data_IF_711741721876
#
_entry.id   IF_711741721876
#
_cell.length_a   1.000
_cell.length_b   1.000
_cell.length_c   1.000
_cell.angle_alpha   90.00
_cell.angle_beta   90.00
_cell.angle_gamma   90.00
#
_symmetry.space_group_name_H-M   'P 1'
#
loop_
_entity.id
_entity.type
_entity.pdbx_description
1 polymer ?
#
# COMPACT_ATOMS: atom_id res chain seq x y z
N UNK A 1 -22.25 -2.48 -34.66
CA UNK A 1 -22.43 -3.02 -33.94
C UNK A 1 -21.72 -2.52 -32.80
N UNK A 2 -22.24 -2.06 -31.76
CA UNK A 2 -21.36 -1.32 -30.46
C UNK A 2 -21.07 -2.61 -29.41
N UNK A 3 -19.43 -2.96 -29.58
CA UNK A 3 -18.94 -3.64 -28.70
C UNK A 3 -18.61 -3.12 -27.02
N UNK A 4 -20.05 -2.68 -26.22
CA UNK A 4 -19.27 -3.38 -25.00
C UNK A 4 -18.91 -3.90 -24.27
N UNK A 5 -17.46 -3.67 -24.05
CA UNK A 5 -16.38 -4.39 -23.37
C UNK A 5 -16.93 -4.05 -22.09
N UNK A 6 -17.76 -4.40 -21.17
CA UNK A 6 -18.17 -3.97 -19.93
C UNK A 6 -16.51 -4.49 -19.00
N UNK A 7 -15.61 -4.24 -19.43
CA UNK A 7 -14.26 -4.83 -18.53
C UNK A 7 -14.70 -4.88 -17.03
N UNK A 8 -14.99 -5.75 -16.05
CA UNK A 8 -15.00 -6.06 -14.58
C UNK A 8 -14.03 -5.75 -14.22
N UNK A 9 -13.74 -4.63 -13.96
CA UNK A 9 -12.60 -3.65 -13.08
C UNK A 9 -13.12 -4.04 -11.39
N UNK A 10 -12.18 -5.26 -11.23
CA UNK A 10 -11.83 -5.53 -9.41
C UNK A 10 -12.05 -3.99 -8.72
N UNK A 11 -12.82 -3.80 -7.87
CA UNK A 11 -12.79 -2.79 -6.99
C UNK A 11 -11.78 -3.25 -5.95
N UNK A 12 -10.56 -2.14 -6.15
CA UNK A 12 -9.93 -1.94 -5.32
C UNK A 12 -9.87 -1.00 -4.36
N UNK A 13 -9.90 -1.38 -2.89
CA UNK A 13 -9.27 -0.37 -1.99
C UNK A 13 -8.10 -0.07 -1.56
N UNK A 14 -8.03 1.06 -2.32
CA UNK A 14 -6.55 1.66 -2.50
C UNK A 14 -5.84 1.50 -1.13
N UNK A 15 -7.04 1.59 0.46
CA UNK A 15 -6.34 2.00 1.77
C UNK A 15 -5.92 0.07 2.20
N UNK A 16 -6.32 -0.99 1.60
CA UNK A 16 -5.90 -2.06 2.37
C UNK A 16 -4.75 -2.19 1.14
N UNK A 17 -4.29 -2.12 -0.08
CA UNK A 17 -3.50 -2.48 -0.78
C UNK A 17 -2.15 -1.44 -0.55
N UNK A 18 -2.40 -0.29 0.22
CA UNK A 18 -1.07 0.23 0.72
C UNK A 18 -1.16 -0.27 2.05
N UNK A 19 -1.73 -0.84 2.83
CA UNK A 19 -1.58 -1.14 4.21
C UNK A 19 -0.68 -2.66 4.04
N UNK A 20 -1.25 -3.50 3.02
CA UNK A 20 -0.10 -4.87 2.69
C UNK A 20 1.13 -4.30 2.27
N UNK A 21 1.08 -3.15 1.24
CA UNK A 21 2.91 -2.54 1.14
C UNK A 21 3.15 -2.31 2.16
N UNK A 22 3.32 -1.66 3.28
CA UNK A 22 3.50 -1.42 4.52
C UNK A 22 4.22 -2.59 5.23
N UNK A 23 3.02 -4.07 5.46
CA UNK A 23 3.91 -5.03 5.85
C UNK A 23 4.61 -5.81 5.31
N UNK A 24 4.09 -5.67 3.68
CA UNK A 24 5.68 -5.92 2.87
C UNK A 24 6.89 -5.50 3.28
N UNK A 25 7.02 -4.66 3.86
CA UNK A 25 8.42 -4.05 4.28
C UNK A 25 9.48 -4.41 5.64
N UNK A 26 8.37 -5.43 6.56
CA UNK A 26 9.46 -6.36 7.46
C UNK A 26 9.27 -7.49 7.16
N UNK A 27 10.25 -8.22 7.77
CA UNK A 27 11.20 -9.06 7.68
C UNK A 27 11.78 -10.18 9.02
N UNK A 28 12.05 -11.01 8.98
CA UNK A 28 12.74 -11.45 9.94
C UNK A 28 14.01 -10.73 10.57
N UNK A 29 14.61 -10.48 9.49
CA UNK A 29 15.98 -9.81 9.76
C UNK A 29 15.62 -8.26 10.03
N UNK A 30 14.74 -7.62 9.42
CA UNK A 30 13.66 -6.27 9.12
C UNK A 30 12.71 -6.09 10.50
N UNK A 31 12.61 -6.46 11.64
CA UNK A 31 11.50 -6.19 12.68
C UNK A 31 11.25 -5.20 12.69
N UNK A 32 11.86 -4.02 12.99
CA UNK A 32 11.70 -2.90 13.23
C UNK A 32 11.88 -1.64 12.07
N UNK A 33 11.52 -0.72 12.18
CA UNK A 33 11.30 -0.01 11.01
C UNK A 33 10.84 1.30 11.61
N UNK A 34 11.59 2.74 11.37
CA UNK A 34 10.88 3.69 11.30
C UNK A 34 10.25 4.12 10.92
N UNK A 35 9.63 4.95 10.70
CA UNK A 35 8.73 5.78 9.57
C UNK A 35 9.30 6.04 8.47
N UNK A 36 10.27 6.76 9.09
CA UNK A 36 11.36 7.55 7.72
C UNK A 36 11.38 6.12 6.55
N UNK A 37 11.62 4.68 6.99
CA UNK A 37 12.00 3.60 6.38
C UNK A 37 10.76 3.28 5.60
N UNK A 38 9.99 3.53 6.08
CA UNK A 38 8.78 2.55 5.65
C UNK A 38 8.21 3.52 4.46
N UNK A 39 8.10 5.03 4.44
CA UNK A 39 7.79 6.06 3.44
C UNK A 39 8.51 5.33 2.35
N UNK A 40 10.54 5.44 2.67
CA UNK A 40 11.23 5.36 1.40
C UNK A 40 11.31 4.36 0.71
N UNK A 41 10.70 3.24 1.67
CA UNK A 41 10.59 1.56 1.12
C UNK A 41 9.09 1.66 -0.09
N UNK A 42 8.13 2.19 0.39
CA UNK A 42 7.16 2.23 -0.02
C UNK A 42 6.42 3.53 -1.18
N UNK A 43 7.27 4.24 -0.96
CA UNK A 43 7.25 5.68 -1.62
C UNK A 43 5.80 6.54 -1.69
N UNK A 44 4.90 6.14 0.17
CA UNK A 44 4.08 6.19 0.18
C UNK A 44 4.25 7.70 0.91
N UNK A 45 3.52 8.67 1.21
CA UNK A 45 3.28 10.05 1.70
C UNK A 45 3.68 9.86 3.33
N UNK A 46 4.38 10.44 3.93
CA UNK A 46 4.72 10.14 5.16
C UNK A 46 3.44 10.54 5.87
N UNK A 47 2.46 11.24 5.48
CA UNK A 47 1.32 11.79 6.40
C UNK A 47 0.19 10.26 6.09
N UNK A 48 0.42 9.68 5.28
CA UNK A 48 -0.26 8.48 4.83
C UNK A 48 0.52 7.47 5.28
N UNK A 49 1.46 7.00 5.84
CA UNK A 49 2.10 6.40 6.11
C UNK A 49 1.38 6.34 7.80
N UNK A 50 1.86 7.35 8.24
CA UNK A 50 1.60 8.00 9.75
C UNK A 50 -0.11 7.36 9.80
N UNK A 51 -0.91 8.01 9.12
CA UNK A 51 -2.33 7.57 8.98
C UNK A 51 -2.85 6.07 9.20
N UNK A 52 -1.85 5.23 8.35
CA UNK A 52 -1.79 3.50 8.65
C UNK A 52 -1.48 2.94 9.44
N UNK A 53 -0.51 3.28 10.40
CA UNK A 53 0.04 3.07 11.17
C UNK A 53 -0.27 3.50 12.26
N UNK A 54 -1.08 3.82 12.28
CA UNK A 54 -1.75 5.20 14.13
C UNK A 54 -3.01 5.03 14.27
#
# INVERSE_FOLDING_TARGET
MKQTNAQNSIYKVQAVERALDILDCFSFQNRELSLSAIVIRTGLNKTTVKRLIS
#
